data_IF_976164186090
#
_entry.id   IF_976164186090
#
_cell.length_a   1.000
_cell.length_b   1.000
_cell.length_c   1.000
_cell.angle_alpha   90.00
_cell.angle_beta   90.00
_cell.angle_gamma   90.00
#
_symmetry.space_group_name_H-M   'P 1'
#
loop_
_entity.id
_entity.type
_entity.pdbx_description
1 polymer ?
#
# COMPACT_ATOMS: atom_id res chain seq x y z
N UNK A 1 -1.59 30.43 7.96
CA UNK A 1 -0.43 29.46 8.90
C UNK A 1 -1.57 28.03 8.64
N UNK A 2 -0.48 27.28 7.60
CA UNK A 2 -1.07 25.99 7.29
C UNK A 2 -0.84 25.08 8.12
N UNK A 3 -2.42 24.18 7.97
CA UNK A 3 -2.74 23.34 9.40
C UNK A 3 -1.35 22.32 9.32
N UNK A 4 -0.78 21.91 10.14
CA UNK A 4 0.23 20.85 9.75
C UNK A 4 -0.55 19.61 9.72
N UNK A 5 -1.14 19.09 8.43
CA UNK A 5 -1.62 18.03 8.56
C UNK A 5 -0.39 16.81 9.46
N UNK A 6 -0.97 15.91 10.30
CA UNK A 6 -0.46 15.59 11.63
C UNK A 6 -0.33 14.13 10.51
N UNK A 7 0.81 14.06 9.83
CA UNK A 7 0.99 13.06 8.46
C UNK A 7 1.11 11.97 9.33
N UNK A 8 1.48 11.29 10.80
CA UNK A 8 1.62 10.05 11.28
C UNK A 8 0.48 9.48 11.57
N UNK A 9 0.93 7.83 11.45
CA UNK A 9 -0.89 7.18 11.68
C UNK A 9 -1.83 7.20 12.54
N UNK A 10 -1.53 7.48 13.47
CA UNK A 10 -2.57 8.14 14.43
C UNK A 10 -3.87 9.12 14.25
N UNK A 11 -3.43 9.80 12.86
CA UNK A 11 -4.88 11.27 12.44
C UNK A 11 -5.80 10.34 12.12
N UNK A 12 -6.68 11.11 11.04
CA UNK A 12 -8.10 10.78 10.72
C UNK A 12 -7.76 10.28 9.39
N UNK A 13 -6.79 10.50 9.01
CA UNK A 13 -5.99 10.24 7.85
C UNK A 13 -5.51 8.77 7.17
N UNK A 14 -4.95 7.97 8.25
CA UNK A 14 -4.04 7.38 8.30
C UNK A 14 -2.52 7.75 7.72
N UNK A 15 -2.46 8.50 7.61
CA UNK A 15 -1.20 9.09 7.34
C UNK A 15 -1.49 9.53 5.86
N UNK A 16 -1.89 9.54 5.19
CA UNK A 16 -2.18 9.85 4.08
C UNK A 16 -2.10 8.21 2.94
N UNK A 17 -1.85 7.49 3.77
CA UNK A 17 -1.70 5.76 3.08
C UNK A 17 -3.13 5.08 2.56
N UNK A 18 -2.78 4.47 1.34
CA UNK A 18 -4.13 4.15 0.89
C UNK A 18 -4.44 2.84 1.83
N UNK A 19 -3.55 2.25 2.03
CA UNK A 19 -3.69 0.71 3.39
C UNK A 19 -3.22 0.80 4.48
N UNK A 20 -1.91 0.43 4.25
CA UNK A 20 -1.46 0.41 5.64
C UNK A 20 -0.43 1.65 6.11
N UNK A 21 -0.10 2.17 7.40
CA UNK A 21 0.34 3.22 7.55
C UNK A 21 1.17 2.60 8.91
N UNK A 22 2.46 2.63 9.12
CA UNK A 22 3.59 1.74 9.94
C UNK A 22 4.52 3.11 10.53
N UNK A 23 3.88 3.13 12.10
CA UNK A 23 4.63 4.47 12.63
C UNK A 23 6.19 3.58 13.12
N UNK A 24 7.03 4.66 12.97
CA UNK A 24 8.36 4.41 13.40
C UNK A 24 8.82 5.49 14.26
N UNK A 25 10.58 5.30 15.22
CA UNK A 25 10.89 6.39 16.11
C UNK A 25 10.66 7.51 15.34
N UNK A 26 9.88 8.85 15.11
CA UNK A 26 10.09 9.88 14.72
C UNK A 26 9.69 9.92 13.21
N UNK A 27 9.02 8.92 13.18
CA UNK A 27 8.61 9.27 11.24
C UNK A 27 7.36 7.92 11.16
N UNK A 28 6.54 7.69 9.83
CA UNK A 28 6.40 6.98 9.81
C UNK A 28 6.30 6.50 7.98
N UNK A 29 5.99 5.50 7.55
CA UNK A 29 5.62 5.04 6.07
C UNK A 29 4.56 4.10 5.68
N UNK A 30 3.65 4.33 4.84
CA UNK A 30 3.17 3.82 3.81
C UNK A 30 3.45 1.99 3.50
N UNK A 31 2.37 1.72 3.84
CA UNK A 31 2.91 0.87 3.80
C UNK A 31 1.46 -0.11 2.46
N UNK A 32 1.99 -1.79 1.54
CA UNK A 32 1.08 -2.59 0.74
C UNK A 32 0.56 -3.60 1.46
N UNK A 33 -0.35 -4.20 1.57
CA UNK A 33 -0.98 -6.02 1.78
C UNK A 33 -0.56 -6.82 0.86
N UNK A 34 -0.15 -7.79 1.24
CA UNK A 34 -0.18 -8.52 0.47
C UNK A 34 -0.68 -8.56 -0.89
N UNK A 35 0.16 -8.92 -2.09
CA UNK A 35 -0.50 -8.64 -3.54
C UNK A 35 -0.07 -7.26 -3.85
N UNK A 36 0.03 -6.24 -3.22
CA UNK A 36 0.01 -5.37 -3.93
C UNK A 36 1.67 -4.13 -3.41
N UNK A 37 2.26 -3.81 -4.34
CA UNK A 37 2.81 -2.72 -3.86
C UNK A 37 2.49 -1.34 -4.00
N UNK A 38 3.81 -0.45 -3.18
CA UNK A 38 3.53 1.43 -3.53
C UNK A 38 4.06 1.44 -4.97
N UNK A 39 3.25 2.16 -5.60
CA UNK A 39 3.21 3.40 -6.90
C UNK A 39 4.78 3.83 -6.55
N UNK A 40 5.38 3.86 -7.58
CA UNK A 40 6.95 4.64 -8.07
C UNK A 40 6.46 6.17 -8.12
N UNK A 41 5.41 6.37 -8.51
CA UNK A 41 5.08 7.82 -8.43
C UNK A 41 4.54 8.62 -7.28
N UNK A 42 3.64 7.83 -6.57
CA UNK A 42 3.16 8.04 -5.25
C UNK A 42 3.31 6.97 -4.20
N UNK A 43 4.53 6.72 -2.90
CA UNK A 43 4.19 5.59 -2.19
C UNK A 43 3.14 5.60 -1.13
N UNK A 44 2.24 6.53 -1.05
CA UNK A 44 1.16 6.63 -0.31
C UNK A 44 -0.12 5.39 -1.26
N UNK A 45 0.29 5.41 -2.42
CA UNK A 45 -0.76 4.49 -2.79
C UNK A 45 -0.09 3.31 -3.40
N UNK A 46 -1.30 2.44 -3.07
CA UNK A 46 -1.24 0.43 -3.66
C UNK A 46 -1.95 0.19 -4.67
N UNK A 47 -0.52 0.09 -5.27
CA UNK A 47 -1.39 -1.11 -7.20
C UNK A 47 -1.02 -2.47 -6.65
N UNK A 48 -2.04 -3.11 -7.38
CA UNK A 48 -1.70 -4.75 -7.44
C UNK A 48 -0.08 -4.73 -8.31
N UNK A 49 0.41 -5.90 -7.91
CA UNK A 49 1.82 -6.24 -8.58
C UNK A 49 0.53 -6.84 -9.38
N UNK A 50 0.80 -7.19 -10.75
CA UNK A 50 0.40 -7.64 -12.01
C UNK A 50 0.66 -8.99 -11.67
N UNK A 51 1.54 -9.72 -11.00
CA UNK A 51 1.71 -11.19 -10.47
C UNK A 51 0.96 -11.41 -9.04
N UNK A 52 0.15 -10.59 -8.34
CA UNK A 52 -0.90 -11.11 -7.58
C UNK A 52 -2.00 -11.98 -7.41
N UNK A 53 -2.23 -12.86 -8.83
CA UNK A 53 -3.45 -13.37 -8.18
C UNK A 53 -3.43 -14.65 -7.08
N UNK A 54 -4.25 -14.34 -5.88
CA UNK A 54 -4.50 -15.15 -4.91
C UNK A 54 -5.65 -15.65 -5.68
N UNK A 55 -6.06 -16.06 -6.70
CA UNK A 55 -7.11 -16.86 -7.58
C UNK A 55 -6.68 -17.25 -9.06
N UNK A 56 -5.69 -18.34 -9.59
CA UNK A 56 -5.55 -18.97 -10.06
C UNK A 56 -5.11 -20.54 -9.97
N UNK A 57 -5.73 -21.84 -9.73
CA UNK A 57 -5.25 -22.97 -10.51
C UNK A 57 -5.60 -23.16 -11.70
N UNK A 58 -6.09 -21.79 -12.60
CA UNK A 58 -6.83 -22.06 -13.76
C UNK A 58 -5.90 -21.15 -14.88
N UNK A 59 -5.06 -20.93 -14.57
CA UNK A 59 -3.59 -20.74 -16.04
C UNK A 59 -2.83 -21.72 -15.95
N UNK A 60 -3.08 -22.75 -15.69
CA UNK A 60 -2.44 -24.09 -16.47
C UNK A 60 -3.43 -24.72 -17.34
N UNK A 61 -4.53 -23.60 -17.51
CA UNK A 61 -5.40 -24.23 -19.44
C UNK A 61 -3.91 -24.10 -20.09
N UNK A 62 -3.29 -25.12 -19.94
CA UNK A 62 -2.47 -25.24 -21.51
C UNK A 62 -1.12 -25.65 -21.26
N UNK A 63 -1.59 -27.41 -20.35
CA UNK A 63 -0.24 -28.25 -20.85
C UNK A 63 -0.27 -28.99 -21.36
N UNK A 64 -0.16 -28.98 -23.30
CA UNK A 64 -0.60 -30.11 -24.24
C UNK A 64 -0.79 -31.33 -23.63
#
# INVERSE_FOLDING_TARGET
>A
EDPVEDTSCNDFTNGGCEQLCINHPGTFNCSCREGFQARADDPTKCQRERGSLITTPLHASSVL
#
